data_IF_273605342521
#
_entry.id   IF_273605342521
#
_cell.length_a   1.000
_cell.length_b   1.000
_cell.length_c   1.000
_cell.angle_alpha   90.00
_cell.angle_beta   90.00
_cell.angle_gamma   90.00
#
_symmetry.space_group_name_H-M   'P 1'
#
loop_
_entity.id
_entity.type
_entity.pdbx_description
1 polymer ?
#
# COMPACT_ATOMS: atom_id res chain seq x y z
N UNK A 1 8.10 19.81 -25.90
CA UNK A 1 7.00 19.30 -24.76
C UNK A 1 7.20 18.10 -24.78
N UNK A 2 8.17 16.69 -24.41
CA UNK A 2 8.19 15.37 -25.14
C UNK A 2 8.09 14.54 -23.78
N UNK A 3 7.94 15.02 -22.33
CA UNK A 3 8.37 14.31 -20.85
C UNK A 3 6.83 14.61 -19.80
N UNK A 4 5.69 14.05 -20.69
CA UNK A 4 4.29 14.88 -19.37
C UNK A 4 3.51 13.67 -19.87
N UNK A 5 3.69 12.46 -20.45
CA UNK A 5 2.75 11.32 -20.23
C UNK A 5 2.89 10.27 -19.39
N UNK A 6 2.37 9.79 -17.99
CA UNK A 6 2.21 9.06 -17.13
C UNK A 6 1.62 7.68 -17.54
N UNK A 7 2.00 6.63 -17.82
CA UNK A 7 1.24 5.54 -17.98
C UNK A 7 1.14 4.39 -16.14
N UNK A 8 -0.28 4.54 -16.15
CA UNK A 8 -0.47 3.68 -14.51
C UNK A 8 -0.64 2.33 -14.93
N UNK A 9 -0.30 1.50 -14.85
CA UNK A 9 -0.37 -0.17 -14.93
C UNK A 9 -1.06 -0.61 -13.88
N UNK A 10 -2.40 -1.17 -13.65
CA UNK A 10 -3.18 -1.85 -12.14
C UNK A 10 -3.91 -0.13 -12.02
N UNK A 11 -4.03 0.98 -13.03
CA UNK A 11 -4.67 2.04 -12.13
C UNK A 11 -5.80 2.35 -11.86
N UNK A 12 -6.64 0.99 -11.84
CA UNK A 12 -7.73 0.65 -10.85
C UNK A 12 -7.93 -0.10 -10.04
N UNK A 13 -6.90 -0.35 -9.31
CA UNK A 13 -6.92 -0.88 -8.11
C UNK A 13 -6.77 -0.39 -6.80
N UNK A 14 -6.88 -1.01 -5.96
CA UNK A 14 -6.49 0.00 -4.65
C UNK A 14 -5.53 1.46 -4.74
N UNK A 15 -4.71 1.19 -4.54
CA UNK A 15 -3.40 2.15 -4.88
C UNK A 15 -3.27 2.64 -5.83
N UNK A 16 -3.36 1.70 -7.35
CA UNK A 16 -3.01 2.73 -8.17
C UNK A 16 -4.20 3.74 -8.75
N UNK A 17 -4.98 3.49 -8.54
CA UNK A 17 -6.37 4.49 -8.40
C UNK A 17 -6.11 5.88 -7.58
N UNK A 18 -5.47 5.60 -6.47
CA UNK A 18 -4.96 6.68 -5.62
C UNK A 18 -3.68 7.38 -6.20
N UNK A 19 -2.64 7.03 -7.10
CA UNK A 19 -1.74 7.14 -7.50
C UNK A 19 -2.26 8.28 -8.81
N UNK A 20 -3.26 7.48 -9.55
CA UNK A 20 -3.72 8.19 -11.05
C UNK A 20 -4.36 9.63 -10.71
N UNK A 21 -5.16 9.24 -9.95
CA UNK A 21 -5.90 11.02 -9.48
C UNK A 21 -4.92 11.61 -8.92
N UNK A 22 -3.79 11.07 -8.43
CA UNK A 22 -3.03 12.21 -7.35
C UNK A 22 -2.23 12.99 -8.50
N UNK A 23 -1.98 12.00 -9.04
CA UNK A 23 -1.14 12.94 -10.60
C UNK A 23 -1.56 13.67 -11.37
N UNK A 24 -2.81 13.68 -11.69
CA UNK A 24 -3.97 14.16 -12.57
C UNK A 24 -4.01 15.99 -12.03
N UNK A 25 -4.33 15.43 -10.35
CA UNK A 25 -4.45 16.65 -9.42
C UNK A 25 -3.11 17.99 -9.05
N UNK A 26 -2.08 17.25 -10.17
CA UNK A 26 -0.88 17.93 -10.20
C UNK A 26 -1.55 18.85 -11.32
N UNK A 27 -2.08 18.36 -11.93
CA UNK A 27 -2.16 19.53 -13.73
C UNK A 27 -1.00 19.47 -14.37
N UNK A 28 -0.31 18.74 -14.04
CA UNK A 28 1.52 19.00 -14.82
C UNK A 28 1.53 17.34 -15.87
N UNK A 29 0.59 16.27 -15.98
CA UNK A 29 1.10 15.34 -15.99
C UNK A 29 -0.01 14.68 -17.15
N UNK A 30 -0.09 14.60 -18.34
CA UNK A 30 -1.58 13.46 -19.15
C UNK A 30 -1.05 12.41 -18.37
N UNK A 31 -2.08 11.68 -17.93
CA UNK A 31 -2.52 10.01 -17.86
C UNK A 31 -3.23 9.40 -18.33
N UNK A 32 -2.68 8.54 -18.91
CA UNK A 32 -3.42 6.90 -18.96
C UNK A 32 -3.48 5.81 -18.47
N UNK A 33 -4.80 5.11 -18.13
CA UNK A 33 -4.31 3.79 -17.32
C UNK A 33 -4.36 2.55 -17.82
N UNK A 34 -3.05 1.58 -18.03
CA UNK A 34 -3.45 0.53 -18.56
C UNK A 34 -3.37 -0.76 -17.59
N UNK A 35 -5.16 -1.50 -18.40
CA UNK A 35 -5.61 -2.41 -17.53
C UNK A 35 -6.17 -3.62 -18.80
N UNK A 36 -6.32 -5.15 -18.46
CA UNK A 36 -6.11 -5.85 -18.81
C UNK A 36 -8.14 -6.07 -19.16
N UNK A 37 -9.00 -5.29 -18.47
CA UNK A 37 -10.78 -5.07 -18.92
C UNK A 37 -10.60 -3.40 -19.02
N UNK A 38 -11.37 -3.84 -19.69
CA UNK A 38 -12.18 -2.00 -20.52
C UNK A 38 -13.52 -2.01 -19.04
N UNK A 39 -13.55 -1.32 -18.18
CA UNK A 39 -14.91 -1.93 -17.91
C UNK A 39 -16.16 -1.67 -18.61
N UNK A 40 -17.38 -3.02 -18.99
CA UNK A 40 -18.14 -3.00 -19.21
C UNK A 40 -19.05 -2.12 -18.12
N UNK A 41 -19.58 -0.84 -19.05
CA UNK A 41 -20.67 -0.38 -18.54
C UNK A 41 -20.07 0.98 -17.65
N UNK A 42 -20.45 1.78 -17.95
CA UNK A 42 -20.28 3.20 -17.23
C UNK A 42 -21.32 3.65 -15.99
N UNK A 43 -21.90 2.48 -15.14
CA UNK A 43 -22.67 2.51 -14.65
C UNK A 43 -21.83 1.88 -12.94
N UNK A 44 -20.93 1.85 -12.60
CA UNK A 44 -19.85 1.49 -11.37
C UNK A 44 -18.98 3.15 -11.16
N UNK A 45 -20.17 4.03 -11.34
CA UNK A 45 -20.34 5.47 -9.92
C UNK A 45 -18.31 6.13 -9.46
N UNK A 46 -17.43 5.67 -10.44
CA UNK A 46 -16.14 6.09 -10.30
C UNK A 46 -15.61 6.61 -11.54
N UNK A 47 -15.76 7.76 -12.37
CA UNK A 47 -15.41 8.19 -13.45
C UNK A 47 -13.88 8.38 -13.41
N UNK A 48 -13.21 7.21 -13.10
CA UNK A 48 -11.42 8.12 -13.77
C UNK A 48 -11.15 8.84 -14.66
N UNK A 49 -10.72 9.95 -14.80
CA UNK A 49 -10.84 10.98 -15.54
C UNK A 49 -9.52 10.74 -16.51
N UNK A 50 -9.06 9.53 -16.09
CA UNK A 50 -7.78 9.04 -17.00
C UNK A 50 -8.35 8.20 -17.98
N UNK A 51 -8.01 8.00 -19.52
CA UNK A 51 -8.06 7.19 -20.17
C UNK A 51 -7.79 5.98 -20.28
N UNK A 52 -8.74 4.90 -20.44
CA UNK A 52 -7.77 3.33 -20.49
C UNK A 52 -7.54 2.97 -21.61
N UNK A 53 -6.48 2.81 -21.93
CA UNK A 53 -6.12 1.83 -22.56
C UNK A 53 -5.62 0.28 -22.29
N UNK A 54 -6.80 -0.54 -23.25
CA UNK A 54 -6.66 -2.08 -23.22
C UNK A 54 -5.41 -2.64 -22.82
N UNK A 55 -4.71 -3.70 -22.19
CA UNK A 55 -3.37 -3.80 -22.19
C UNK A 55 -3.60 -5.21 -21.96
N UNK A 56 -3.14 -6.08 -23.11
CA UNK A 56 -2.91 -7.34 -23.38
C UNK A 56 -1.03 -7.22 -22.83
N UNK A 57 -0.73 -7.98 -21.37
CA UNK A 57 0.39 -8.16 -21.37
C UNK A 57 1.14 -9.72 -21.72
N UNK A 58 0.74 -10.38 -22.57
CA UNK A 58 1.16 -11.54 -23.39
C UNK A 58 2.56 -11.53 -24.30
N UNK A 59 2.18 -10.27 -24.92
CA UNK A 59 3.31 -9.84 -25.97
C UNK A 59 4.13 -8.37 -25.71
N UNK A 60 5.58 -8.18 -25.81
CA UNK A 60 6.35 -7.21 -25.42
C UNK A 60 6.25 -6.67 -26.35
N UNK A 61 6.09 -6.89 -27.38
CA UNK A 61 6.14 -6.18 -28.82
C UNK A 61 4.75 -5.35 -28.87
N UNK A 62 4.03 -5.82 -28.53
CA UNK A 62 2.39 -4.77 -28.45
C UNK A 62 2.16 -4.32 -27.44
N UNK A 63 2.80 -3.96 -26.19
CA UNK A 63 3.08 -3.50 -25.15
C UNK A 63 3.95 -2.47 -25.57
N UNK A 64 5.16 -2.65 -26.22
CA UNK A 64 5.74 -1.53 -26.54
C UNK A 64 5.25 -0.53 -27.55
N UNK A 65 4.55 -1.23 -28.35
CA UNK A 65 4.08 -0.16 -29.28
C UNK A 65 2.61 0.69 -28.81
N UNK A 66 2.30 -0.12 -27.53
CA UNK A 66 0.86 1.01 -27.09
C UNK A 66 1.54 2.32 -26.31
N UNK A 67 2.32 2.17 -25.72
CA UNK A 67 3.62 2.84 -24.82
C UNK A 67 4.39 4.19 -25.75
N UNK A 68 4.91 3.37 -27.16
CA UNK A 68 5.46 4.40 -28.15
C UNK A 68 3.86 5.35 -29.15
N UNK A 69 3.25 4.71 -29.06
CA UNK A 69 1.38 5.05 -29.15
C UNK A 69 1.26 6.45 -28.57
N UNK A 70 1.55 6.34 -27.25
CA UNK A 70 0.92 7.22 -26.29
C UNK A 70 1.57 7.95 -26.01
N UNK A 71 3.24 7.63 -26.63
CA UNK A 71 4.39 8.71 -26.41
C UNK A 71 4.47 8.39 -24.53
N UNK A 72 4.33 7.54 -24.01
CA UNK A 72 4.92 7.52 -22.86
C UNK A 72 6.03 8.13 -22.32
N UNK A 73 6.40 8.80 -21.54
CA UNK A 73 7.32 8.82 -20.91
C UNK A 73 7.77 8.27 -19.64
N UNK A 74 6.85 7.96 -18.45
CA UNK A 74 6.99 7.46 -17.28
C UNK A 74 5.75 6.22 -17.38
N UNK A 75 6.56 5.10 -16.71
CA UNK A 75 5.59 3.74 -16.09
C UNK A 75 5.33 3.90 -14.93
N UNK A 76 4.35 3.75 -14.15
CA UNK A 76 4.00 3.62 -12.69
C UNK A 76 3.42 1.66 -12.49
N UNK A 77 3.93 1.01 -12.35
CA UNK A 77 3.10 -0.20 -11.83
C UNK A 77 2.18 -0.58 -10.88
N UNK A 78 1.27 -0.37 -10.35
CA UNK A 78 0.66 -0.69 -9.60
C UNK A 78 -0.20 -1.93 -9.70
N UNK A 79 0.17 -3.31 -9.58
CA UNK A 79 -0.63 -4.27 -10.08
C UNK A 79 -0.39 -4.72 -8.55
N UNK A 80 -1.22 -5.64 -8.58
CA UNK A 80 -1.06 -6.89 -6.82
C UNK A 80 -0.46 -7.73 -7.57
N UNK A 81 0.80 -8.24 -7.02
CA UNK A 81 1.65 -8.99 -7.43
C UNK A 81 1.45 -10.40 -6.45
N UNK A 82 0.47 -10.82 -6.72
CA UNK A 82 -0.31 -12.24 -5.67
C UNK A 82 -0.05 -13.21 -6.49
N UNK A 83 0.57 -13.01 -7.38
CA UNK A 83 0.66 -14.32 -8.57
C UNK A 83 1.24 -14.49 -9.42
N UNK A 84 1.55 -15.61 -10.72
CA UNK A 84 2.69 -15.87 -11.22
C UNK A 84 2.28 -14.82 -12.88
N UNK A 85 1.26 -14.55 -12.92
CA UNK A 85 0.64 -13.92 -14.20
C UNK A 85 0.51 -12.88 -14.03
N UNK A 86 0.71 -12.04 -12.64
CA UNK A 86 0.50 -10.79 -12.28
C UNK A 86 2.29 -10.30 -12.17
N UNK A 87 3.19 -11.49 -11.74
CA UNK A 87 4.42 -11.39 -12.48
C UNK A 87 4.82 -11.12 -13.63
N UNK A 88 4.67 -11.73 -14.39
CA UNK A 88 4.96 -12.28 -15.67
C UNK A 88 4.56 -10.93 -16.04
N UNK A 89 3.31 -10.30 -16.23
CA UNK A 89 2.90 -9.07 -16.33
C UNK A 89 3.85 -7.79 -16.70
N UNK A 90 3.76 -7.79 -15.03
CA UNK A 90 5.33 -6.83 -14.40
C UNK A 90 6.29 -7.31 -15.69
N UNK A 91 6.71 -8.09 -15.70
CA UNK A 91 8.13 -8.21 -16.09
C UNK A 91 8.15 -8.25 -17.80
N UNK A 92 7.03 -8.44 -18.08
CA UNK A 92 6.48 -7.63 -19.72
C UNK A 92 6.85 -6.46 -19.62
N UNK A 93 5.80 -5.71 -18.84
CA UNK A 93 5.68 -4.76 -18.97
C UNK A 93 7.60 -3.39 -18.46
N UNK A 94 8.32 -4.32 -18.27
CA UNK A 94 9.41 -3.83 -17.58
C UNK A 94 10.27 -4.06 -19.32
N UNK A 95 10.29 -5.13 -19.96
CA UNK A 95 10.68 -5.15 -21.11
C UNK A 95 10.79 -4.11 -22.22
N UNK A 96 8.95 -4.13 -22.10
CA UNK A 96 8.45 -3.15 -23.26
C UNK A 96 9.09 -1.69 -22.95
N UNK A 97 8.73 -1.40 -21.60
CA UNK A 97 9.29 -0.31 -21.21
C UNK A 97 10.72 0.06 -21.84
N UNK A 98 11.76 -0.45 -21.76
CA UNK A 98 13.51 -0.45 -21.65
C UNK A 98 13.43 -0.81 -23.77
N UNK A 99 12.25 -1.29 -24.50
CA UNK A 99 12.60 -1.43 -25.64
C UNK A 99 11.38 -0.32 -26.58
N UNK A 100 10.72 0.62 -25.81
CA UNK A 100 10.02 1.74 -26.40
C UNK A 100 10.66 3.13 -25.94
N UNK A 101 11.16 3.86 -27.11
CA UNK A 101 12.71 4.91 -26.98
C UNK A 101 12.12 6.26 -26.41
N UNK A 102 10.41 6.12 -26.16
CA UNK A 102 9.86 7.32 -25.74
C UNK A 102 9.31 7.12 -23.77
N UNK A 103 9.73 6.18 -23.06
CA UNK A 103 9.88 5.87 -21.85
C UNK A 103 10.92 5.86 -21.36
N UNK A 104 11.38 6.37 -19.97
CA UNK A 104 12.45 6.98 -19.55
C UNK A 104 12.30 6.82 -18.18
N UNK A 105 11.58 6.72 -17.53
CA UNK A 105 11.18 6.48 -16.11
C UNK A 105 10.20 5.38 -15.37
N UNK A 106 11.01 4.52 -14.31
CA UNK A 106 9.94 3.04 -14.53
C UNK A 106 9.73 3.54 -13.03
N UNK A 107 8.64 3.08 -12.39
CA UNK A 107 8.46 2.92 -10.79
C UNK A 107 7.85 1.19 -10.85
N UNK A 108 8.40 -0.14 -10.34
CA UNK A 108 7.48 -1.37 -10.19
C UNK A 108 6.68 -1.48 -9.41
N UNK A 109 6.01 -2.18 -9.13
CA UNK A 109 4.98 -2.55 -8.32
C UNK A 109 5.73 -3.22 -6.63
N UNK A 110 5.80 -2.22 -6.00
CA UNK A 110 6.92 -2.63 -4.64
C UNK A 110 6.54 -1.62 -3.43
N UNK A 111 5.66 -1.08 -3.48
CA UNK A 111 4.86 -0.51 -2.62
C UNK A 111 4.42 -0.81 -1.25
N UNK A 112 5.50 -1.13 -0.48
CA UNK A 112 5.73 -1.75 1.12
C UNK A 112 6.78 -1.30 1.86
N UNK A 113 8.11 -2.67 1.40
CA UNK A 113 9.05 -2.44 2.48
C UNK A 113 10.02 -2.89 0.85
N UNK A 114 11.36 -3.43 1.81
CA UNK A 114 12.58 -3.48 0.64
C UNK A 114 12.55 -5.19 0.84
N UNK A 115 12.22 -5.75 -0.77
CA UNK A 115 11.92 -7.28 -0.78
C UNK A 115 13.21 -8.07 -0.92
N UNK A 116 14.42 -7.37 -1.01
CA UNK A 116 15.73 -7.73 -0.96
C UNK A 116 16.35 -8.49 0.50
N UNK A 117 15.32 -7.76 1.44
CA UNK A 117 15.63 -8.26 2.76
C UNK A 117 15.91 -9.62 3.11
N UNK A 118 16.55 -10.54 3.68
CA UNK A 118 16.88 -11.62 4.18
C UNK A 118 15.52 -12.27 4.49
N UNK A 119 15.53 -13.89 4.20
CA UNK A 119 14.13 -14.70 4.65
C UNK A 119 14.11 -14.53 6.29
N UNK A 120 14.97 -14.46 6.74
CA UNK A 120 15.00 -14.45 8.52
C UNK A 120 14.94 -13.41 8.67
N UNK A 121 14.31 -12.43 8.24
CA UNK A 121 14.06 -10.83 8.04
C UNK A 121 12.25 -10.41 7.48
N UNK A 122 12.27 -10.96 6.47
CA UNK A 122 11.13 -11.02 5.73
C UNK A 122 10.77 -11.94 5.06
N UNK A 123 10.08 -13.27 5.97
CA UNK A 123 9.83 -14.72 5.86
C UNK A 123 8.30 -14.82 5.17
N UNK A 124 8.60 -14.02 3.35
CA UNK A 124 7.68 -13.80 2.46
C UNK A 124 7.63 -14.54 1.48
N UNK A 125 7.30 -15.70 0.99
CA UNK A 125 7.83 -16.40 0.06
C UNK A 125 6.97 -15.72 -1.60
N UNK A 126 6.03 -15.01 -1.59
CA UNK A 126 5.94 -14.07 -2.74
C UNK A 126 6.39 -13.22 -2.72
N UNK A 127 7.69 -12.60 -2.00
CA UNK A 127 8.85 -11.82 -2.62
C UNK A 127 9.61 -11.77 -3.40
N UNK A 128 9.16 -12.85 -4.22
CA UNK A 128 10.73 -13.32 -5.56
C UNK A 128 10.01 -12.75 -6.73
N UNK A 129 8.33 -12.52 -6.71
CA UNK A 129 8.02 -11.65 -8.04
C UNK A 129 8.07 -10.32 -7.65
N UNK A 130 8.23 -9.73 -6.38
CA UNK A 130 9.05 -8.45 -6.38
C UNK A 130 10.44 -8.60 -6.86
N UNK A 131 11.59 -9.24 -6.45
CA UNK A 131 12.83 -9.98 -6.30
C UNK A 131 12.94 -9.98 -7.88
N UNK A 132 12.55 -10.59 -8.76
CA UNK A 132 12.15 -10.86 -9.94
C UNK A 132 12.15 -10.00 -11.25
N UNK A 133 10.96 -8.54 -10.62
CA UNK A 133 11.08 -7.47 -11.65
C UNK A 133 12.50 -6.62 -10.89
N UNK A 134 12.79 -6.33 -9.63
CA UNK A 134 14.20 -5.69 -9.48
C UNK A 134 14.75 -6.32 -10.45
N UNK A 135 15.05 -7.54 -10.51
CA UNK A 135 16.72 -8.48 -11.40
C UNK A 135 16.30 -7.93 -12.79
N UNK A 136 14.99 -7.72 -13.23
CA UNK A 136 14.66 -7.15 -14.64
C UNK A 136 15.23 -6.00 -15.17
N UNK A 137 15.00 -4.45 -13.62
CA UNK A 137 15.31 -3.63 -13.61
C UNK A 137 16.64 -3.10 -13.94
N UNK A 138 17.09 -3.90 -13.02
CA UNK A 138 18.89 -3.68 -13.37
C UNK A 138 19.48 -4.09 -14.07
N UNK A 139 18.67 -4.83 -15.29
CA UNK A 139 19.23 -5.35 -16.47
C UNK A 139 19.01 -4.22 -17.86
N UNK A 140 18.53 -3.12 -17.23
CA UNK A 140 17.80 -1.85 -17.93
C UNK A 140 18.54 -1.06 -18.00
N UNK A 141 19.42 -0.97 -19.33
CA UNK A 141 19.96 0.17 -19.63
C UNK A 141 19.59 1.90 -19.81
N UNK A 142 18.37 1.96 -20.50
CA UNK A 142 17.50 3.48 -20.82
C UNK A 142 16.86 4.03 -19.73
N UNK A 143 16.00 2.63 -18.75
CA UNK A 143 15.42 3.57 -17.68
C UNK A 143 16.23 3.56 -16.91
N UNK A 144 15.73 5.14 -16.08
CA UNK A 144 16.09 5.45 -14.57
C UNK A 144 14.71 5.11 -14.07
N UNK A 145 15.15 4.06 -12.81
CA UNK A 145 14.41 3.71 -12.23
C UNK A 145 14.09 4.22 -10.29
N UNK A 146 13.01 3.64 -9.59
CA UNK A 146 13.20 3.93 -8.68
C UNK A 146 12.14 3.00 -7.47
N UNK A 147 12.32 2.87 -6.48
CA UNK A 147 11.34 1.94 -5.58
C UNK A 147 11.14 2.60 -4.14
N UNK A 148 9.64 2.26 -4.57
CA UNK A 148 8.55 3.49 -3.32
C UNK A 148 8.58 2.71 -2.20
N UNK A 149 9.16 2.83 -0.99
CA UNK A 149 8.83 2.37 0.29
C UNK A 149 8.18 3.07 0.89
N UNK A 150 6.61 2.62 1.35
CA UNK A 150 5.63 3.69 2.19
C UNK A 150 5.80 2.85 3.63
N UNK A 151 6.09 1.63 4.07
CA UNK A 151 5.84 0.78 5.12
C UNK A 151 4.52 0.74 5.03
N UNK A 152 4.55 0.36 6.14
CA UNK A 152 2.56 -0.06 6.97
C UNK A 152 1.55 0.97 6.14
N UNK A 153 0.42 0.61 5.21
CA UNK A 153 -0.58 1.34 5.78
C UNK A 153 -0.97 1.64 7.04
N UNK A 154 -1.69 2.94 7.05
CA UNK A 154 -2.06 3.58 8.32
C UNK A 154 -3.63 3.36 8.34
N UNK A 155 -4.36 3.34 7.29
CA UNK A 155 -5.53 3.26 6.56
C UNK A 155 -6.16 2.23 7.67
N UNK A 156 -5.29 0.27 7.55
CA UNK A 156 -5.92 -0.01 8.03
C UNK A 156 -5.84 -0.21 9.79
N UNK A 157 -5.07 0.64 10.42
CA UNK A 157 -5.45 1.37 11.53
C UNK A 157 -7.08 1.74 12.10
N UNK A 158 -7.13 2.58 10.86
CA UNK A 158 -8.41 2.96 10.86
C UNK A 158 -9.92 2.69 10.64
N UNK A 159 -9.34 1.31 10.01
CA UNK A 159 -10.82 0.06 9.99
C UNK A 159 -11.24 -0.04 10.68
N UNK A 160 -12.63 -0.96 10.69
CA UNK A 160 -13.84 -0.57 10.20
C UNK A 160 -14.08 0.94 10.35
N UNK A 161 -13.67 1.96 10.87
CA UNK A 161 -14.12 3.14 11.01
C UNK A 161 -14.91 3.72 9.88
N UNK A 162 -16.65 3.98 9.62
CA UNK A 162 -16.87 4.53 8.37
C UNK A 162 -16.58 5.96 8.55
N UNK A 163 -15.77 6.34 9.66
CA UNK A 163 -15.01 7.95 9.49
C UNK A 163 -13.70 8.43 8.33
N UNK A 164 -13.21 6.92 8.28
CA UNK A 164 -11.92 7.07 7.24
C UNK A 164 -12.56 6.53 5.91
N UNK A 165 -13.33 7.25 5.79
CA UNK A 165 -14.52 7.32 4.69
C UNK A 165 -13.53 7.09 3.20
N UNK A 166 -12.53 7.26 2.92
CA UNK A 166 -11.84 7.24 1.47
C UNK A 166 -10.76 6.64 1.46
N UNK A 167 -10.48 5.42 2.16
CA UNK A 167 -9.85 4.04 1.57
C UNK A 167 -10.10 3.14 0.52
N UNK A 168 -9.50 3.15 -0.23
CA UNK A 168 -9.91 2.22 -1.39
C UNK A 168 -9.89 0.40 -1.42
N UNK A 169 -8.87 0.74 -0.03
CA UNK A 169 -7.90 -1.08 0.08
C UNK A 169 -9.03 -1.72 0.61
N UNK A 170 -9.27 -2.84 0.44
CA UNK A 170 -9.83 -3.89 0.71
C UNK A 170 -9.67 -3.94 2.77
N UNK A 171 -11.27 -4.60 3.16
CA UNK A 171 -10.72 -4.20 4.01
C UNK A 171 -9.97 -5.31 5.52
N UNK A 172 -8.99 -4.80 6.25
CA UNK A 172 -8.34 -5.79 6.92
C UNK A 172 -7.89 -5.33 8.33
N UNK A 173 -7.89 -6.19 9.08
CA UNK A 173 -7.17 -5.56 10.65
C UNK A 173 -5.81 -6.20 10.90
N UNK A 174 -4.71 -5.39 11.02
CA UNK A 174 -3.84 -6.11 11.06
C UNK A 174 -3.33 -6.64 12.72
N UNK A 175 -3.68 -5.56 13.62
CA UNK A 175 -2.87 -5.86 14.68
C UNK A 175 -3.55 -5.36 15.96
N UNK A 176 -4.67 -4.52 15.81
CA UNK A 176 -5.58 -4.05 16.27
C UNK A 176 -6.54 -3.98 16.13
N UNK A 177 -7.82 -4.89 16.89
CA UNK A 177 -9.21 -4.66 16.40
C UNK A 177 -10.29 -3.44 17.57
N UNK A 178 -10.16 -2.82 17.25
CA UNK A 178 -10.38 -1.48 18.07
C UNK A 178 -12.54 -1.48 18.26
N UNK A 179 -12.66 -1.98 17.20
CA UNK A 179 -14.39 -2.41 17.49
C UNK A 179 -14.47 -3.90 18.35
N UNK A 180 -13.77 -4.70 18.64
CA UNK A 180 -14.09 -5.37 19.44
C UNK A 180 -13.07 -5.44 20.58
N UNK A 181 -12.21 -4.42 20.49
CA UNK A 181 -10.81 -4.24 21.57
C UNK A 181 -10.08 -5.05 21.91
N UNK A 182 -9.50 -5.62 21.47
CA UNK A 182 -8.77 -6.83 21.14
C UNK A 182 -7.45 -6.17 20.70
N UNK A 183 -6.26 -6.48 20.61
CA UNK A 183 -4.91 -6.39 19.85
C UNK A 183 -4.58 -7.85 20.13
N UNK A 184 -3.76 -8.23 18.71
CA UNK A 184 -2.99 -9.74 18.66
C UNK A 184 -1.65 -8.99 18.33
N UNK A 185 -0.83 -9.17 18.78
CA UNK A 185 0.66 -8.69 18.16
C UNK A 185 2.12 -9.75 18.36
N UNK A 186 2.75 -9.58 17.39
CA UNK A 186 3.97 -10.29 16.85
C UNK A 186 5.16 -10.01 17.56
N UNK A 187 5.51 -10.77 18.54
CA UNK A 187 6.99 -10.78 19.34
C UNK A 187 6.50 -9.99 20.58
N UNK A 188 7.35 -9.45 21.15
CA UNK A 188 7.17 -8.03 22.03
C UNK A 188 6.55 -7.08 21.91
N UNK A 189 5.65 -6.76 20.63
CA UNK A 189 5.14 -5.39 20.07
C UNK A 189 6.71 -4.28 19.79
N UNK A 190 7.69 -4.86 20.42
CA UNK A 190 8.51 -3.25 20.23
C UNK A 190 9.46 -3.08 19.35
N UNK A 191 8.99 -3.69 18.15
CA UNK A 191 9.84 -3.40 16.72
C UNK A 191 9.20 -2.25 16.35
N UNK A 192 10.12 -0.95 15.52
CA UNK A 192 9.54 0.06 15.06
C UNK A 192 9.14 -0.52 13.77
N UNK A 193 8.11 0.12 13.43
CA UNK A 193 7.13 0.00 12.04
C UNK A 193 7.15 1.51 11.61
N UNK A 194 7.90 1.48 10.32
CA UNK A 194 7.20 2.59 9.33
C UNK A 194 6.05 2.43 9.09
N UNK A 195 5.39 3.75 8.69
CA UNK A 195 3.81 3.43 8.38
C UNK A 195 3.93 5.11 7.25
N UNK A 196 2.77 4.36 6.74
CA UNK A 196 2.27 5.87 5.65
C UNK A 196 0.52 5.82 5.38
N UNK A 197 0.38 6.77 4.91
CA UNK A 197 -1.57 6.83 4.49
C UNK A 197 -1.29 7.02 2.70
N UNK A 198 -2.21 5.74 2.66
CA UNK A 198 -2.05 5.42 0.93
C UNK A 198 -2.66 6.85 0.69
N UNK A 199 -3.03 7.72 0.47
CA UNK A 199 -3.27 9.10 -0.12
C UNK A 199 -2.34 10.39 -0.22
N UNK A 200 -1.25 9.73 0.63
CA UNK A 200 0.21 10.49 0.86
C UNK A 200 1.05 9.54 -0.10
N UNK A 201 0.96 8.60 0.08
CA UNK A 201 1.80 7.61 -0.57
C UNK A 201 1.61 8.21 -2.00
N UNK A 202 0.62 8.14 -2.72
CA UNK A 202 0.01 8.37 -3.77
C UNK A 202 0.52 9.96 -4.12
N UNK A 203 0.14 10.92 -3.29
CA UNK A 203 0.86 11.94 -3.49
C UNK A 203 2.32 12.72 -3.69
N UNK A 204 2.84 11.82 -2.69
CA UNK A 204 4.35 12.05 -3.07
C UNK A 204 4.82 11.02 -3.99
N UNK A 205 4.21 10.00 -4.26
CA UNK A 205 4.49 9.40 -5.55
C UNK A 205 4.29 10.20 -7.00
N UNK A 206 3.46 11.13 -6.85
CA UNK A 206 3.05 11.98 -7.80
C UNK A 206 4.08 13.60 -7.70
N UNK A 207 4.33 13.77 -6.99
CA UNK A 207 5.51 14.72 -6.90
C UNK A 207 6.89 14.19 -7.24
N UNK A 208 7.04 12.92 -6.50
CA UNK A 208 8.10 12.39 -6.98
C UNK A 208 8.99 12.29 -8.55
N UNK A 209 7.82 12.47 -9.63
CA UNK A 209 7.45 12.87 -11.06
C UNK A 209 8.29 13.70 -11.05
N UNK A 210 8.39 14.79 -10.69
CA UNK A 210 9.22 16.14 -10.66
C UNK A 210 10.57 16.37 -10.34
N UNK A 211 10.86 15.28 -9.62
CA UNK A 211 12.23 15.19 -9.36
C UNK A 211 13.36 15.37 -10.54
N UNK A 212 14.44 16.09 -11.04
CA UNK A 212 15.49 15.94 -11.64
C UNK A 212 16.02 14.48 -11.90
N UNK A 213 16.17 14.02 -10.73
CA UNK A 213 16.97 12.12 -10.71
C UNK A 213 16.33 11.91 -9.98
N UNK A 214 16.11 10.42 -10.04
CA UNK A 214 15.91 9.36 -9.25
C UNK A 214 16.86 8.77 -8.36
N UNK A 215 16.62 9.08 -7.09
CA UNK A 215 17.56 7.85 -6.32
C UNK A 215 16.61 6.41 -6.33
N UNK A 216 17.83 5.68 -6.37
CA UNK A 216 17.43 3.84 -6.46
C UNK A 216 16.24 3.59 -5.66
N UNK A 217 16.23 4.18 -4.21
CA UNK A 217 15.60 3.81 -3.36
C UNK A 217 14.44 5.30 -2.47
N UNK A 218 13.32 5.18 -2.52
CA UNK A 218 12.52 6.88 -1.75
C UNK A 218 11.64 6.11 -0.58
N UNK A 219 11.30 6.58 0.02
CA UNK A 219 10.37 6.56 0.85
C UNK A 219 9.29 7.67 1.23
N UNK A 220 8.14 7.24 1.63
CA UNK A 220 6.94 8.30 1.97
C UNK A 220 6.52 7.85 3.36
N UNK A 221 7.41 7.22 4.05
CA UNK A 221 7.06 7.42 5.90
C UNK A 221 6.85 7.76 6.50
N UNK A 222 5.64 8.49 7.39
CA UNK A 222 5.00 9.68 7.70
C UNK A 222 5.06 9.31 9.04
N UNK A 223 5.30 8.17 10.03
CA UNK A 223 5.38 7.74 10.65
C UNK A 223 6.01 6.25 11.35
N UNK A 224 6.72 6.14 12.60
CA UNK A 224 7.25 5.38 12.62
C UNK A 224 6.91 4.82 14.44
N UNK A 225 6.39 3.73 14.72
CA UNK A 225 5.91 3.63 15.94
C UNK A 225 6.37 1.69 16.00
N UNK A 226 5.84 1.76 17.09
CA UNK A 226 5.73 0.27 17.88
C UNK A 226 4.51 -0.31 18.22
N UNK A 227 3.84 -1.53 17.96
CA UNK A 227 2.80 -1.83 18.22
C UNK A 227 2.43 -1.67 19.55
N UNK A 228 2.96 -1.79 20.39
CA UNK A 228 2.42 -1.22 21.73
C UNK A 228 2.04 -0.13 21.87
N UNK A 229 3.15 1.07 21.16
CA UNK A 229 2.11 2.06 21.00
C UNK A 229 1.27 2.81 20.29
N UNK A 230 0.80 2.13 19.09
CA UNK A 230 -0.41 1.67 18.54
C UNK A 230 -1.42 1.25 19.47
N UNK A 231 -1.14 0.09 20.22
CA UNK A 231 -2.30 -0.38 21.10
C UNK A 231 -2.58 1.05 22.26
N UNK A 232 -1.33 1.50 22.68
CA UNK A 232 -1.81 2.48 23.92
C UNK A 232 -2.52 3.64 23.10
N UNK A 233 -2.41 3.99 22.00
CA UNK A 233 -2.72 5.30 21.03
C UNK A 233 -4.78 5.13 21.14
N UNK A 234 -4.28 3.96 19.98
CA UNK A 234 -5.94 3.37 20.11
C UNK A 234 -6.85 2.89 21.46
N UNK A 235 -5.99 2.45 22.74
CA UNK A 235 -7.14 2.31 24.10
C UNK A 235 -7.40 3.76 24.46
N UNK A 236 -6.26 4.99 24.74
CA UNK A 236 -6.36 6.22 24.67
C UNK A 236 -7.85 6.81 24.14
N UNK A 237 -8.04 6.95 23.23
CA UNK A 237 -9.27 6.96 22.27
C UNK A 237 -10.46 6.21 22.44
N UNK A 238 -10.46 4.83 22.79
CA UNK A 238 -11.58 4.19 23.01
C UNK A 238 -11.67 4.54 24.58
N UNK A 239 -11.13 4.87 25.41
CA UNK A 239 -11.31 5.22 26.41
C UNK A 239 -11.83 4.09 27.43
N UNK A 240 -11.00 2.74 26.72
CA UNK A 240 -10.65 1.59 27.90
C UNK A 240 -9.70 0.87 27.14
N UNK A 241 -9.25 -0.38 27.95
CA UNK A 241 -8.06 -1.16 27.31
C UNK A 241 -8.35 -2.05 26.39
N UNK A 242 -7.74 -2.51 25.71
CA UNK A 242 -7.38 -3.50 25.04
C UNK A 242 -7.25 -4.88 25.53
N UNK A 243 -7.52 -6.03 25.14
CA UNK A 243 -7.24 -7.11 25.35
C UNK A 243 -5.89 -7.30 24.52
N UNK A 244 -4.71 -7.92 24.80
CA UNK A 244 -3.62 -7.71 24.57
C UNK A 244 -2.79 -9.58 24.01
N UNK A 245 -3.02 -9.81 23.20
CA UNK A 245 -2.38 -10.88 23.01
C UNK A 245 -1.13 -11.24 22.33
N UNK A 246 0.24 -11.82 22.45
CA UNK A 246 0.86 -11.81 21.92
C UNK A 246 1.37 -13.08 21.15
N UNK A 247 1.86 -13.45 19.92
CA UNK A 247 1.94 -14.67 19.43
C UNK A 247 3.59 -14.18 19.03
N UNK A 248 4.01 -15.93 19.22
CA UNK A 248 5.39 -16.07 18.98
C UNK A 248 6.14 -15.94 17.76
N UNK A 249 7.31 -15.31 17.11
CA UNK A 249 7.64 -15.19 15.99
C UNK A 249 7.92 -16.40 15.53
N UNK A 250 8.09 -17.44 16.27
CA UNK A 250 8.80 -18.72 15.79
C UNK A 250 7.64 -19.60 15.17
N UNK A 251 6.60 -19.30 15.84
CA UNK A 251 5.88 -20.23 15.53
C UNK A 251 4.53 -19.45 14.38
N UNK A 252 4.96 -17.74 14.35
CA UNK A 252 4.38 -17.18 12.99
C UNK A 252 5.33 -17.40 11.29
N UNK A 253 6.15 -18.10 11.72
CA UNK A 253 7.28 -18.32 10.92
C UNK A 253 6.99 -19.14 10.21
N UNK A 254 6.74 -20.40 11.17
CA UNK A 254 6.02 -21.56 10.81
C UNK A 254 4.71 -21.98 10.22
N UNK A 255 4.12 -20.78 10.77
CA UNK A 255 2.47 -21.07 10.20
C UNK A 255 1.59 -22.37 11.75
N UNK A 256 2.78 -22.10 12.66
CA UNK A 256 1.66 -22.37 14.10
C UNK A 256 0.73 -22.11 15.05
N UNK A 257 0.72 -20.54 14.48
CA UNK A 257 -0.11 -20.24 15.26
C UNK A 257 -0.69 -19.14 14.12
N UNK A 258 -2.28 -19.97 14.09
CA UNK A 258 -3.18 -19.07 13.16
C UNK A 258 -4.25 -18.49 13.57
N UNK A 259 -4.06 -18.05 14.81
CA UNK A 259 -5.43 -16.98 15.63
C UNK A 259 -4.80 -15.55 14.46
N UNK A 260 -6.03 -15.35 14.49
CA UNK A 260 -6.76 -13.83 13.58
C UNK A 260 -7.28 -13.11 14.56
N UNK A 261 -7.74 -11.69 14.59
CA UNK A 261 -8.17 -11.00 15.18
C UNK A 261 -9.80 -10.93 14.67
N UNK A 262 -10.86 -10.90 15.79
CA UNK A 262 -12.19 -11.32 15.52
C UNK A 262 -12.96 -10.76 13.83
N UNK A 263 -12.68 -9.46 14.06
CA UNK A 263 -12.65 -8.59 12.74
C UNK A 263 -12.62 -9.60 11.23
N UNK A 264 -11.50 -9.75 11.25
CA UNK A 264 -10.93 -10.81 9.79
C UNK A 264 -11.63 -12.15 10.08
N UNK A 265 -12.08 -12.60 10.76
CA UNK A 265 -13.06 -14.01 11.14
C UNK A 265 -14.55 -13.78 10.30
N UNK A 266 -14.60 -12.44 10.71
CA UNK A 266 -15.84 -11.94 9.90
C UNK A 266 -16.19 -11.52 8.35
N UNK A 267 -14.82 -11.21 7.87
CA UNK A 267 -14.55 -10.62 6.71
C UNK A 267 -13.84 -11.99 5.92
N UNK A 268 -13.86 -12.86 6.43
CA UNK A 268 -12.71 -14.12 5.65
C UNK A 268 -13.30 -14.58 4.47
N UNK A 269 -14.53 -14.64 4.22
CA UNK A 269 -14.89 -14.72 3.16
C UNK A 269 -15.18 -14.35 1.50
N UNK A 270 -14.56 -13.00 2.10
CA UNK A 270 -14.29 -11.77 1.05
C UNK A 270 -13.21 -12.67 0.66
N UNK A 271 -12.03 -13.24 0.88
CA UNK A 271 -10.56 -14.06 0.37
C UNK A 271 -11.06 -15.41 0.09
N UNK A 272 -10.41 -15.96 -1.54
CA UNK A 272 -10.66 -16.97 -2.27
C UNK A 272 -10.62 -18.29 -1.41
N UNK A 273 -9.05 -17.83 -0.45
CA UNK A 273 -9.00 -18.95 0.37
C UNK A 273 -9.16 -18.91 1.58
N UNK A 274 -10.28 -17.93 2.04
CA UNK A 274 -10.91 -18.10 3.35
C UNK A 274 -10.18 -17.61 4.56
N UNK A 275 -10.46 -18.15 5.63
CA UNK A 275 -9.45 -17.89 6.44
C UNK A 275 -8.26 -18.66 7.08
N UNK A 276 -8.07 -19.65 5.90
CA UNK A 276 -6.56 -20.10 5.91
C UNK A 276 -5.46 -19.11 5.03
N UNK A 277 -5.75 -18.98 4.32
CA UNK A 277 -5.73 -17.67 3.35
C UNK A 277 -5.00 -16.30 4.18
N UNK A 278 -6.01 -15.81 4.79
CA UNK A 278 -6.16 -14.49 5.49
C UNK A 278 -5.13 -14.62 6.38
N UNK A 279 -5.01 -15.88 7.18
CA UNK A 279 -4.06 -16.23 8.80
C UNK A 279 -2.66 -16.33 8.72
N UNK A 280 -2.50 -17.12 7.06
CA UNK A 280 -1.31 -17.52 6.36
C UNK A 280 -0.38 -15.74 6.69
N UNK A 281 -1.53 -15.02 5.98
CA UNK A 281 -0.91 -13.64 5.04
C UNK A 281 -0.44 -12.70 6.89
N UNK A 282 -1.47 -13.02 7.61
CA UNK A 282 -1.02 -12.01 8.89
C UNK A 282 -0.44 -12.63 9.26
N UNK A 283 0.11 -13.87 9.61
CA UNK A 283 1.22 -14.34 10.24
C UNK A 283 2.66 -14.06 9.34
N UNK A 284 2.62 -14.11 7.83
CA UNK A 284 3.97 -13.70 7.53
C UNK A 284 4.00 -12.14 7.71
N UNK A 285 2.50 -11.26 7.81
CA UNK A 285 3.13 -10.00 7.95
C UNK A 285 3.56 -9.73 9.59
N UNK A 286 2.89 -10.76 10.42
CA UNK A 286 2.86 -10.63 12.01
C UNK A 286 4.60 -10.69 12.00
N UNK A 287 5.31 -11.49 11.43
CA UNK A 287 6.62 -11.98 11.65
C UNK A 287 7.72 -11.15 11.24
N UNK A 288 7.27 -10.95 9.69
CA UNK A 288 7.98 -9.33 9.28
C UNK A 288 8.31 -8.29 10.19
N UNK A 289 6.88 -7.80 10.54
CA UNK A 289 7.03 -7.14 11.16
C UNK A 289 7.90 -6.63 12.47
N UNK A 290 7.82 -8.16 13.21
CA UNK A 290 8.34 -8.39 14.55
C UNK A 290 9.73 -8.65 14.30
N UNK A 291 10.29 -9.22 13.16
CA UNK A 291 11.71 -9.51 12.98
C UNK A 291 12.66 -8.62 12.47
N UNK A 292 11.81 -7.17 11.81
CA UNK A 292 12.18 -5.76 11.49
C UNK A 292 12.40 -5.36 9.86
N UNK A 293 11.33 -6.34 9.43
CA UNK A 293 11.27 -5.76 7.88
C UNK A 293 10.90 -4.08 7.79
N UNK A 294 10.10 -4.06 8.30
CA UNK A 294 9.45 -2.70 8.27
C UNK A 294 10.13 -0.82 9.10
N UNK A 295 11.15 -1.83 9.92
CA UNK A 295 12.26 -1.01 10.31
C UNK A 295 13.09 0.15 9.51
N UNK A 296 12.71 1.57 8.89
CA UNK A 296 12.90 1.84 8.00
C UNK A 296 14.27 2.89 8.46
N UNK A 297 14.48 2.98 10.23
CA UNK A 297 15.60 2.91 9.97
C UNK A 297 16.66 3.13 10.15
N UNK A 298 16.40 1.50 9.57
CA UNK A 298 17.74 1.49 9.22
C UNK A 298 18.10 0.99 7.36
N UNK A 299 17.17 1.41 6.96
CA UNK A 299 17.51 2.21 5.22
C UNK A 299 18.52 2.94 5.13
N UNK A 300 19.37 3.02 4.08
CA UNK A 300 20.69 3.86 3.50
C UNK A 300 20.35 4.20 2.16
N UNK A 301 20.66 5.56 2.19
CA UNK A 301 20.70 6.29 1.07
C UNK A 301 19.53 6.41 0.07
N UNK A 302 18.41 6.16 1.01
CA UNK A 302 16.80 6.12 0.68
C UNK A 302 16.56 8.12 0.55
N UNK A 303 15.61 8.59 -0.24
CA UNK A 303 15.40 9.88 -0.18
C UNK A 303 14.12 10.01 0.40
N UNK A 304 14.06 10.56 1.74
CA UNK A 304 12.61 10.54 1.93
C UNK A 304 11.77 11.66 1.63
N UNK A 305 10.78 11.29 0.99
CA UNK A 305 9.79 12.28 0.68
C UNK A 305 8.89 13.31 1.01
N UNK A 306 8.91 13.04 2.29
CA UNK A 306 8.35 13.70 3.22
C UNK A 306 8.54 15.19 3.63
N UNK A 307 10.32 14.78 3.69
CA UNK A 307 11.23 15.52 4.35
C UNK A 307 11.58 16.18 3.41
N UNK A 308 11.84 16.10 2.13
CA UNK A 308 12.04 16.36 0.59
C UNK A 308 11.20 17.73 0.33
N UNK A 309 10.14 17.27 0.78
CA UNK A 309 9.12 18.24 0.39
C UNK A 309 7.80 18.93 1.30
N UNK A 310 9.14 18.96 2.71
CA UNK A 310 8.67 19.60 3.69
C UNK A 310 8.41 21.18 2.91
N UNK A 311 7.28 22.05 3.86
CA UNK A 311 6.99 23.28 3.44
C UNK A 311 6.56 24.16 2.27
N UNK A 312 6.92 22.85 1.10
CA UNK A 312 6.06 22.86 -0.07
C UNK A 312 4.93 22.17 -0.74
N UNK A 313 4.64 21.11 0.22
CA UNK A 313 3.74 21.03 0.56
C UNK A 313 2.35 20.67 1.28
N UNK A 314 1.27 20.11 1.27
CA UNK A 314 0.55 19.90 2.90
C UNK A 314 1.36 18.64 3.55
N UNK A 315 1.47 19.03 4.75
CA UNK A 315 2.15 17.88 5.88
C UNK A 315 1.20 16.75 5.63
N UNK A 316 1.65 15.45 5.71
CA UNK A 316 1.27 14.02 5.94
C UNK A 316 0.58 13.86 6.48
N UNK A 317 -0.54 12.98 6.78
CA UNK A 317 -1.39 12.30 7.86
C UNK A 317 -0.32 11.61 8.48
N UNK A 318 -0.57 11.91 9.80
CA UNK A 318 0.28 11.65 10.96
C UNK A 318 -0.55 10.00 11.61
N UNK A 319 -0.04 9.42 12.34
CA UNK A 319 -0.89 8.23 12.62
C UNK A 319 -1.82 8.35 13.88
N UNK A 320 -1.33 9.70 14.84
CA UNK A 320 -2.37 10.22 15.61
C UNK A 320 -3.78 10.52 14.97
N UNK A 321 -3.94 11.41 14.15
CA UNK A 321 -4.51 12.39 13.31
C UNK A 321 -5.66 11.17 12.56
N UNK A 322 -5.59 10.13 11.70
CA UNK A 322 -5.89 9.11 11.66
C UNK A 322 -6.69 8.32 12.81
N UNK A 323 -6.07 8.37 13.49
CA UNK A 323 -6.87 7.53 14.81
C UNK A 323 -7.99 8.49 15.43
N UNK A 324 -7.22 10.15 15.50
CA UNK A 324 -8.75 10.31 15.60
C UNK A 324 -9.94 10.75 15.50
N UNK A 325 -9.17 10.81 13.61
CA UNK A 325 -10.57 10.27 13.08
C UNK A 325 -11.19 9.42 12.93
N UNK A 326 -10.55 8.58 13.11
CA UNK A 326 -11.27 6.60 12.88
C UNK A 326 -12.04 6.55 14.42
N UNK A 327 -11.46 6.89 15.42
CA UNK A 327 -11.61 6.29 16.96
C UNK A 327 -11.51 7.38 18.30
N UNK A 328 -11.22 8.53 17.86
CA UNK A 328 -12.04 9.74 18.76
C UNK A 328 -13.08 10.25 19.27
N UNK A 329 -13.91 9.25 18.97
CA UNK A 329 -15.59 10.26 18.96
C UNK A 329 -16.52 9.48 19.14
N UNK A 330 -16.66 8.21 19.77
CA UNK A 330 -17.96 7.59 20.25
C UNK A 330 -18.06 8.10 21.56
N UNK A 331 -18.97 8.44 22.22
CA UNK A 331 -19.23 8.95 23.86
C UNK A 331 -20.02 7.03 23.88
N UNK A 332 -19.54 6.08 24.02
CA UNK A 332 -20.38 5.31 24.47
C UNK A 332 -21.05 5.55 25.33
N UNK A 333 -22.81 5.74 24.91
CA UNK A 333 -24.28 6.24 25.72
C UNK A 333 -24.12 4.84 26.55
N UNK A 334 -24.26 5.90 28.03
CA UNK A 334 -24.35 4.66 29.26
C UNK A 334 -25.74 5.11 28.90
N UNK A 335 -26.33 4.01 28.59
CA UNK A 335 -28.01 3.85 28.70
C UNK A 335 -28.31 4.10 30.25
N UNK A 336 -28.04 5.50 30.62
CA UNK A 336 -29.07 5.75 31.61
C UNK A 336 -30.14 6.37 31.40
N UNK A 337 -31.17 5.54 32.08
CA UNK A 337 -32.86 5.81 31.89
C UNK A 337 -33.04 7.36 32.10
N UNK A 338 -34.22 7.64 30.62
CA UNK A 338 -34.81 8.97 31.88
C UNK A 338 -36.14 8.63 30.24
N UNK A 339 -36.98 8.32 30.17
CA UNK A 339 -38.51 8.39 30.66
C UNK A 339 -39.61 9.65 29.57
N UNK A 340 -40.44 8.20 29.39
CA UNK A 340 -41.58 8.88 28.55
C UNK A 340 -41.80 10.30 28.12
N UNK A 341 -42.67 10.24 26.56
CA UNK A 341 -43.84 11.16 26.51
C UNK A 341 -44.66 9.94 25.42
N UNK A 342 -45.93 10.14 26.55
CA UNK A 342 -46.88 9.72 26.00
C UNK A 342 -47.95 10.66 26.41
N UNK A 343 -48.72 11.24 25.44
CA UNK A 343 -49.68 12.09 24.84
C UNK A 343 -49.47 13.42 24.43
#
# INVERSE_FOLDING_TARGET
MSGNVVVVAGGLGDLGKLITEAIQDTGKYEVHVMSRKRPQDASSSVQLRAPIIQTDYSSEEAVAELLVQHNCHTVICALGLDFQAASDAQLTLIRAAERAPCVKRFIPSEFNVDYDLPDHVLPYPDKRFHTAARRALEKTTSLEFTYIYPGMFMDYFGMPSSSVSSTHLRELCLFVDATNGVALLPGDGKTKMAASYTKDVARYTALALGLDKWPLVMTTASSALTLNELVGMVSKRLGRDLDVEYQDVSALQKRMDSRILPRNVAIAEHFPGGVEQLSALLAELGASVALGAYDFSKLKGELNLVEYFSGKTTPPMTIEKLLDIAWGGKKVGSNGEALSVHK
#
